data_IF_811664717430
#
_entry.id   IF_811664717430
#
_cell.length_a   1.000
_cell.length_b   1.000
_cell.length_c   1.000
_cell.angle_alpha   90.00
_cell.angle_beta   90.00
_cell.angle_gamma   90.00
#
_symmetry.space_group_name_H-M   'P 1'
#
loop_
_entity.id
_entity.type
_entity.pdbx_description
1 polymer ?
#
# COMPACT_ATOMS: atom_id res chain seq x y z
N UNK A 1 -17.86 -56.27 30.21
CA UNK A 1 -17.46 -55.06 30.16
C UNK A 1 -15.90 -55.08 30.50
N UNK A 2 -15.49 -54.41 29.33
CA UNK A 2 -15.55 -52.63 28.89
C UNK A 2 -14.42 -52.99 27.34
N UNK A 3 -15.26 -52.01 26.10
CA UNK A 3 -14.44 -51.82 25.12
C UNK A 3 -13.74 -49.82 25.50
N UNK A 4 -12.40 -50.56 24.84
CA UNK A 4 -11.38 -49.48 25.13
C UNK A 4 -11.23 -49.31 23.69
N UNK A 5 -11.84 -47.77 23.56
CA UNK A 5 -11.60 -47.11 21.89
C UNK A 5 -10.44 -46.22 22.59
N UNK A 6 -9.30 -46.72 21.63
CA UNK A 6 -8.38 -45.63 21.37
C UNK A 6 -8.02 -45.03 20.35
N UNK A 7 -8.42 -43.57 19.79
CA UNK A 7 -8.67 -42.91 18.15
C UNK A 7 -7.37 -42.17 18.99
N UNK A 8 -6.25 -42.91 17.69
CA UNK A 8 -5.08 -41.47 17.61
C UNK A 8 -5.73 -40.42 16.90
N UNK A 9 -5.60 -39.37 17.30
CA UNK A 9 -5.96 -37.69 16.33
C UNK A 9 -4.47 -37.74 15.78
N UNK A 10 -4.31 -38.01 14.47
CA UNK A 10 -3.25 -37.52 14.54
C UNK A 10 -3.21 -35.51 14.33
N UNK A 11 -2.26 -35.10 15.12
CA UNK A 11 -2.17 -33.53 15.56
C UNK A 11 -1.42 -33.38 13.83
N UNK A 12 -2.17 -32.72 13.49
CA UNK A 12 -1.70 -32.21 11.76
C UNK A 12 -1.06 -30.84 12.36
N UNK A 13 0.69 -30.36 12.46
CA UNK A 13 1.01 -29.29 12.56
C UNK A 13 1.62 -28.79 11.52
N UNK A 14 1.37 -27.17 11.63
CA UNK A 14 2.14 -26.74 10.48
C UNK A 14 1.93 -25.91 9.22
N UNK A 15 1.47 -24.56 8.92
CA UNK A 15 2.19 -23.88 8.72
C UNK A 15 1.11 -22.69 8.92
N UNK A 16 0.99 -21.58 10.00
CA UNK A 16 0.58 -20.35 9.91
C UNK A 16 2.01 -19.48 8.80
N UNK A 17 1.01 -19.01 8.05
CA UNK A 17 1.68 -18.38 6.93
C UNK A 17 1.96 -16.64 7.69
N UNK A 18 2.67 -16.52 7.69
CA UNK A 18 3.44 -15.43 8.42
C UNK A 18 2.95 -13.89 8.14
N UNK A 19 2.47 -13.12 9.02
CA UNK A 19 2.39 -11.59 8.64
C UNK A 19 2.28 -11.01 7.25
N UNK A 20 1.77 -10.98 6.79
CA UNK A 20 1.40 -9.38 5.63
C UNK A 20 1.57 -9.00 6.32
N UNK A 21 3.13 -7.93 6.49
CA UNK A 21 3.77 -6.97 7.14
C UNK A 21 2.67 -6.01 6.53
N UNK A 22 2.45 -4.48 7.03
CA UNK A 22 1.88 -3.60 6.38
C UNK A 22 3.07 -2.56 6.47
N UNK A 23 3.72 -3.13 4.92
CA UNK A 23 4.56 -1.76 4.26
C UNK A 23 4.49 -0.44 4.49
N UNK A 24 4.07 0.27 5.87
CA UNK A 24 4.03 1.37 5.79
C UNK A 24 5.50 1.83 6.06
N UNK A 25 5.86 2.13 4.63
CA UNK A 25 7.50 2.94 5.06
C UNK A 25 6.85 4.06 5.52
N UNK A 26 7.18 4.70 6.35
CA UNK A 26 7.39 5.99 7.09
C UNK A 26 7.96 6.72 5.97
N UNK A 27 7.83 7.99 5.93
CA UNK A 27 8.53 8.73 5.34
C UNK A 27 9.40 9.72 6.40
N UNK A 28 10.89 9.04 6.13
CA UNK A 28 12.03 9.77 6.55
C UNK A 28 12.01 11.45 5.91
N UNK A 29 11.51 12.13 6.50
CA UNK A 29 11.91 14.01 6.27
C UNK A 29 11.45 14.96 6.35
N UNK A 30 11.58 15.52 8.21
CA UNK A 30 10.90 16.68 7.97
C UNK A 30 10.71 16.97 9.30
N UNK A 31 11.39 16.69 10.46
CA UNK A 31 10.81 17.13 12.29
C UNK A 31 10.56 18.57 11.89
N UNK A 32 9.35 19.25 11.69
CA UNK A 32 8.32 20.03 12.25
C UNK A 32 6.87 19.63 12.79
N UNK A 33 7.09 20.15 14.10
CA UNK A 33 5.61 19.90 14.58
C UNK A 33 4.58 20.69 13.85
N UNK A 34 4.01 19.88 13.17
CA UNK A 34 2.59 20.15 12.67
C UNK A 34 1.56 18.87 12.45
N UNK A 35 0.69 18.66 12.82
CA UNK A 35 -0.46 17.66 13.36
C UNK A 35 0.02 16.31 12.27
N UNK A 36 0.52 15.55 12.67
CA UNK A 36 0.94 14.46 11.68
C UNK A 36 0.19 13.85 10.94
N UNK A 37 0.26 14.51 9.03
CA UNK A 37 -0.90 14.01 8.61
C UNK A 37 -1.09 12.82 8.17
N UNK A 38 -2.46 12.33 8.77
CA UNK A 38 -2.47 10.48 8.39
C UNK A 38 -2.61 9.98 6.98
N UNK A 39 -1.94 9.96 6.44
CA UNK A 39 -1.49 9.02 4.64
C UNK A 39 -1.84 7.77 4.98
N UNK A 40 -2.52 7.12 4.42
CA UNK A 40 -3.11 5.74 3.89
C UNK A 40 -2.76 5.76 2.42
N UNK A 41 -1.92 4.91 2.30
CA UNK A 41 -1.75 4.23 0.84
C UNK A 41 -2.04 2.88 0.12
N UNK A 42 -2.87 2.62 -0.53
CA UNK A 42 -3.22 1.23 -0.83
C UNK A 42 -2.87 0.92 -2.11
N UNK A 43 -2.85 -0.03 -2.61
CA UNK A 43 -3.13 -0.93 -4.34
C UNK A 43 -4.44 -1.49 -4.30
N UNK A 44 -5.05 -1.71 -5.31
CA UNK A 44 -6.59 -2.69 -5.52
C UNK A 44 -5.86 -2.85 -7.18
N UNK A 45 -5.83 -4.57 -7.12
CA UNK A 45 -5.90 -5.66 -8.29
C UNK A 45 -4.69 -5.00 -9.28
N UNK A 46 -3.20 -4.84 -8.26
CA UNK A 46 -2.35 -4.68 -8.33
C UNK A 46 -2.09 -3.64 -9.86
N UNK A 47 -2.45 -2.82 -10.34
CA UNK A 47 -2.65 -2.11 -11.42
C UNK A 47 -2.92 -0.87 -10.64
N UNK A 48 -3.54 -0.15 -9.86
CA UNK A 48 -4.24 1.10 -9.71
C UNK A 48 -3.93 1.56 -7.64
N UNK A 49 -3.32 2.18 -7.90
CA UNK A 49 -2.82 3.15 -6.44
C UNK A 49 -3.76 4.12 -6.11
N UNK A 50 -3.71 4.02 -4.61
CA UNK A 50 -4.87 5.02 -4.04
C UNK A 50 -3.98 5.74 -2.59
N UNK A 51 -4.20 6.96 -2.42
CA UNK A 51 -3.63 7.58 -1.64
C UNK A 51 -5.00 8.34 -0.98
N UNK A 52 -4.93 8.79 0.38
CA UNK A 52 -5.87 9.09 1.12
C UNK A 52 -5.06 10.18 2.46
N UNK A 53 -5.20 11.25 2.45
CA UNK A 53 -4.64 11.83 3.60
C UNK A 53 -5.94 12.97 4.53
N UNK A 54 -5.38 12.80 5.84
CA UNK A 54 -6.42 13.51 6.73
C UNK A 54 -5.60 14.21 7.39
N UNK A 55 -6.23 15.78 7.93
CA UNK A 55 -5.06 16.22 8.87
C UNK A 55 -4.22 17.31 8.53
N UNK A 56 -4.39 17.42 7.04
CA UNK A 56 -3.57 18.43 6.66
C UNK A 56 -4.02 19.99 6.55
N UNK A 57 -3.20 21.08 6.46
CA UNK A 57 -3.59 22.24 7.18
C UNK A 57 -4.17 22.78 5.72
N UNK A 58 -4.77 24.28 5.71
CA UNK A 58 -5.98 24.67 4.90
C UNK A 58 -5.70 24.69 2.95
N UNK A 59 -4.25 24.72 3.00
CA UNK A 59 -4.07 24.62 1.80
C UNK A 59 -2.94 23.42 0.90
N UNK A 60 -3.63 22.27 2.44
CA UNK A 60 -2.38 20.86 2.04
C UNK A 60 -2.77 20.35 1.46
N UNK A 61 -2.36 19.66 0.12
CA UNK A 61 -2.66 19.21 -0.86
C UNK A 61 -2.23 17.21 -0.71
N UNK A 62 -2.53 16.64 -1.27
CA UNK A 62 -1.94 15.58 -1.68
C UNK A 62 -1.53 14.53 -2.36
N UNK A 63 -1.28 13.52 -3.53
CA UNK A 63 -0.97 12.81 -4.22
C UNK A 63 -0.65 11.49 -3.91
N UNK A 64 -1.17 10.41 -4.92
CA UNK A 64 -0.38 9.44 -5.23
C UNK A 64 0.43 8.87 -5.65
N UNK A 65 1.72 8.34 -5.10
CA UNK A 65 2.79 7.99 -5.78
C UNK A 65 2.80 6.68 -6.33
N UNK A 66 2.71 5.95 -7.34
CA UNK A 66 3.36 4.95 -7.87
C UNK A 66 4.31 4.62 -8.52
N UNK A 67 5.23 3.56 -7.76
CA UNK A 67 6.26 2.80 -8.56
C UNK A 67 5.12 1.83 -9.23
N UNK A 68 5.53 2.05 -10.87
CA UNK A 68 5.34 1.06 -11.42
C UNK A 68 6.57 -0.03 -12.17
N UNK A 69 6.61 -1.24 -12.31
CA UNK A 69 7.84 -2.29 -12.75
C UNK A 69 6.79 -2.85 -14.11
N UNK A 70 8.10 -2.89 -14.95
CA UNK A 70 7.62 -3.59 -16.35
C UNK A 70 8.13 -4.62 -16.54
N UNK A 71 7.89 -5.49 -17.39
CA UNK A 71 8.40 -7.24 -17.58
C UNK A 71 9.92 -7.42 -17.68
N UNK A 72 10.30 -6.58 -18.00
CA UNK A 72 12.07 -6.13 -18.02
C UNK A 72 12.88 -5.97 -16.33
N UNK A 73 11.58 -5.91 -15.21
CA UNK A 73 12.19 -5.39 -14.12
C UNK A 73 12.01 -3.76 -13.99
N UNK A 74 12.00 -2.91 -15.12
CA UNK A 74 12.01 -1.26 -15.39
C UNK A 74 11.41 -0.52 -14.19
N UNK A 75 11.80 0.01 -13.39
CA UNK A 75 10.60 0.74 -12.38
C UNK A 75 10.43 2.31 -12.90
N UNK A 76 9.11 2.51 -12.85
CA UNK A 76 9.44 4.06 -13.42
C UNK A 76 7.84 4.37 -12.43
N UNK A 77 7.89 5.70 -11.83
CA UNK A 77 7.44 6.23 -10.89
C UNK A 77 6.01 7.27 -11.58
N UNK A 78 5.25 7.22 -11.28
CA UNK A 78 3.55 8.11 -11.85
C UNK A 78 3.13 8.80 -10.57
N UNK A 79 2.66 9.82 -10.79
CA UNK A 79 1.60 10.72 -9.85
C UNK A 79 0.19 10.08 -10.47
N UNK A 80 -0.62 10.48 -9.61
CA UNK A 80 -1.94 11.16 -9.53
C UNK A 80 -2.54 12.33 -9.04
N UNK A 81 -3.23 12.79 -9.76
CA UNK A 81 -3.48 13.98 -9.44
C UNK A 81 -3.62 14.64 -7.83
N UNK A 82 -3.00 16.09 -7.66
CA UNK A 82 -2.99 16.92 -6.24
C UNK A 82 -4.66 16.85 -5.95
N UNK A 83 -4.72 16.38 -4.63
CA UNK A 83 -6.45 16.49 -4.25
C UNK A 83 -6.01 16.88 -2.78
N UNK A 84 -7.43 18.09 -2.47
CA UNK A 84 -7.55 18.66 -1.39
C UNK A 84 -7.25 17.61 0.25
N UNK A 85 -7.13 17.96 1.59
CA UNK A 85 -7.09 17.26 2.88
C UNK A 85 -8.59 16.12 2.20
N UNK A 86 -8.55 15.14 2.85
CA UNK A 86 -9.91 14.39 2.79
C UNK A 86 -10.48 13.70 1.45
N UNK A 87 -9.61 14.07 0.77
CA UNK A 87 -10.13 13.32 -0.58
C UNK A 87 -9.14 11.92 -0.94
N UNK A 88 -9.18 11.19 -1.97
CA UNK A 88 -8.61 9.89 -2.21
C UNK A 88 -7.93 10.75 -4.05
N UNK A 89 -6.71 10.44 -3.56
CA UNK A 89 -6.30 10.88 -5.18
C UNK A 89 -5.99 8.99 -5.63
N UNK A 90 -5.78 9.09 -6.82
CA UNK A 90 -5.75 7.36 -7.77
C UNK A 90 -5.01 7.64 -8.49
N UNK A 91 -4.64 6.94 -8.99
CA UNK A 91 -3.28 6.87 -10.41
C UNK A 91 -2.77 5.12 -10.36
N UNK A 92 -3.35 5.05 -12.01
CA UNK A 92 -3.46 3.34 -12.82
C UNK A 92 -1.61 3.23 -12.99
N UNK A 93 -0.67 2.19 -13.24
CA UNK A 93 0.12 2.06 -14.10
C UNK A 93 -0.75 2.06 -15.48
N UNK A 94 0.36 2.60 -16.45
CA UNK A 94 -0.15 2.72 -17.90
C UNK A 94 -0.51 1.63 -18.78
N UNK A 95 -0.25 0.40 -17.92
CA UNK A 95 -0.62 -0.82 -18.96
C UNK A 95 -0.56 -1.19 -20.28
N UNK A 96 0.60 -2.25 -20.46
CA UNK A 96 1.39 -2.29 -21.78
C UNK A 96 1.31 -0.83 -22.57
N UNK A 97 1.13 -0.29 -22.43
CA UNK A 97 1.69 1.18 -23.31
C UNK A 97 2.84 1.81 -22.20
N UNK A 98 4.20 1.07 -22.54
CA UNK A 98 5.41 1.69 -22.18
C UNK A 98 5.40 0.52 -20.84
N UNK A 99 5.10 -1.06 -20.98
CA UNK A 99 5.57 -1.76 -20.54
C UNK A 99 5.07 -1.85 -18.90
N UNK A 100 4.99 -1.12 -18.08
CA UNK A 100 4.57 -1.23 -16.60
C UNK A 100 3.25 -2.01 -17.26
N UNK A 101 3.61 -3.20 -16.05
CA UNK A 101 2.88 -4.79 -15.79
C UNK A 101 2.02 -4.27 -14.75
N UNK A 102 2.66 -3.49 -13.47
CA UNK A 102 2.10 -3.78 -12.03
C UNK A 102 2.33 -2.71 -11.37
N UNK A 103 1.73 -2.57 -9.83
CA UNK A 103 2.56 -1.94 -9.03
C UNK A 103 3.47 -2.47 -7.93
N UNK A 104 4.77 -1.68 -8.14
CA UNK A 104 5.75 -2.78 -7.34
C UNK A 104 5.57 -1.61 -5.86
N UNK A 105 5.20 -0.40 -5.63
CA UNK A 105 4.95 0.18 -4.36
C UNK A 105 4.17 1.43 -4.73
N UNK A 106 3.38 1.68 -3.22
CA UNK A 106 2.37 2.64 -3.53
C UNK A 106 2.73 3.17 -2.27
N UNK A 107 2.55 4.99 -2.41
CA UNK A 107 2.93 5.79 -0.94
C UNK A 107 2.17 7.15 -1.35
N UNK A 108 1.52 8.17 -0.85
CA UNK A 108 1.67 9.20 -0.38
C UNK A 108 2.63 10.63 -0.76
N UNK A 109 2.17 11.38 -1.72
CA UNK A 109 3.46 12.60 -1.81
C UNK A 109 2.03 13.88 -0.89
N UNK A 110 2.54 14.51 0.04
CA UNK A 110 1.64 15.57 0.51
C UNK A 110 2.58 16.84 0.18
N UNK A 111 1.70 18.19 -0.06
CA UNK A 111 2.66 19.65 -0.43
C UNK A 111 1.51 20.13 0.61
N UNK A 112 2.07 21.03 1.69
CA UNK A 112 2.00 21.65 2.62
C UNK A 112 2.05 23.16 2.74
#
# INVERSE_FOLDING_TARGET
>A
MNRKKSFLAIAGLAISASLIAPNAMANDGGDVSTRSADCNAWSRGGTTGYSYCSGLGHLGAHRVKIICVDTRGVETTFYGPWVWNGKTSKRKCPGTQGGAVGILRVGSEIRD
#
